data_IF_057784194333
#
_entry.id   IF_057784194333
#
_cell.length_a   1.000
_cell.length_b   1.000
_cell.length_c   1.000
_cell.angle_alpha   90.00
_cell.angle_beta   90.00
_cell.angle_gamma   90.00
#
_symmetry.space_group_name_H-M   'P 1'
#
loop_
_entity.id
_entity.type
_entity.pdbx_description
1 polymer ?
#
# COMPACT_ATOMS: atom_id res chain seq x y z
N UNK A 1 -7.58 -10.94 -9.47
CA UNK A 1 -6.78 -10.26 -10.27
C UNK A 1 -6.23 -8.96 -9.69
N UNK A 2 -4.85 -8.57 -9.36
CA UNK A 2 -4.42 -7.14 -8.39
C UNK A 2 -4.30 -6.25 -9.39
N UNK A 3 -4.30 -5.15 -8.48
CA UNK A 3 -3.92 -3.92 -9.02
C UNK A 3 -3.01 -3.71 -9.90
N UNK A 4 -1.78 -4.05 -9.68
CA UNK A 4 -1.05 -4.33 -11.04
C UNK A 4 -1.41 -4.60 -12.31
N UNK A 5 -1.71 -5.63 -12.00
CA UNK A 5 -1.91 -6.78 -13.33
C UNK A 5 -3.43 -6.20 -14.12
N UNK A 6 -4.10 -5.35 -13.54
CA UNK A 6 -5.30 -4.64 -14.17
C UNK A 6 -4.53 -2.86 -14.62
N UNK A 7 -3.97 -2.44 -13.85
CA UNK A 7 -2.70 -1.44 -14.67
C UNK A 7 -2.33 -1.58 -15.48
N UNK A 8 -0.95 -2.50 -15.53
CA UNK A 8 -0.46 -2.71 -16.78
C UNK A 8 -1.44 -3.18 -17.94
N UNK A 9 -2.83 -4.16 -17.31
CA UNK A 9 -3.89 -4.31 -18.70
C UNK A 9 -4.25 -3.23 -19.25
N UNK A 10 -4.79 -2.11 -18.64
CA UNK A 10 -4.90 -0.07 -19.13
C UNK A 10 -3.84 0.51 -20.11
N UNK A 11 -2.58 0.02 -19.32
CA UNK A 11 -1.67 0.90 -19.84
C UNK A 11 -1.14 0.30 -21.19
N UNK A 12 -1.33 -0.96 -21.34
CA UNK A 12 -1.41 -1.66 -22.61
C UNK A 12 -2.48 -1.39 -23.89
N UNK A 13 -4.00 -1.12 -23.39
CA UNK A 13 -4.80 -1.37 -24.09
C UNK A 13 -5.20 0.56 -24.29
N UNK A 14 -4.36 1.40 -23.23
CA UNK A 14 -4.46 2.78 -24.01
C UNK A 14 -3.41 3.00 -24.94
N UNK A 15 -2.63 1.80 -25.04
CA UNK A 15 -1.21 2.17 -26.02
C UNK A 15 -2.08 2.06 -27.09
N UNK A 16 -2.53 0.61 -27.33
CA UNK A 16 -3.38 0.47 -28.91
C UNK A 16 -3.97 1.53 -29.21
N UNK A 17 -5.18 1.68 -28.28
CA UNK A 17 -6.09 2.87 -28.44
C UNK A 17 -4.99 4.22 -29.24
N UNK A 18 -4.40 4.62 -28.66
CA UNK A 18 -3.59 5.59 -28.96
C UNK A 18 -2.62 5.65 -30.28
N UNK A 19 -2.52 4.04 -30.80
CA UNK A 19 -2.15 4.18 -32.19
C UNK A 19 -2.97 3.58 -33.22
N UNK A 20 -4.43 2.99 -32.69
CA UNK A 20 -5.04 2.84 -33.72
C UNK A 20 -5.87 4.26 -34.22
N UNK A 21 -6.41 4.67 -33.20
CA UNK A 21 -7.64 5.47 -33.05
C UNK A 21 -7.29 7.06 -34.10
N UNK A 22 -7.95 7.59 -35.38
CA UNK A 22 -7.29 8.60 -36.01
C UNK A 22 -7.10 9.57 -35.14
N UNK A 23 -8.15 9.97 -34.22
CA UNK A 23 -7.87 11.42 -33.32
C UNK A 23 -6.89 11.39 -32.28
N UNK A 24 -6.41 10.03 -31.79
CA UNK A 24 -5.30 9.93 -31.02
C UNK A 24 -4.13 9.80 -31.92
N UNK A 25 -4.11 9.20 -32.54
CA UNK A 25 -2.60 9.00 -33.23
C UNK A 25 -1.93 9.87 -33.09
N UNK A 26 -0.25 9.45 -33.26
CA UNK A 26 0.79 10.27 -33.07
C UNK A 26 0.34 11.57 -31.94
N UNK A 27 -0.32 11.70 -30.99
CA UNK A 27 -0.61 12.71 -30.19
C UNK A 27 -0.24 12.10 -28.22
N UNK A 28 0.27 13.15 -27.91
CA UNK A 28 0.35 12.96 -26.25
C UNK A 28 -0.24 13.22 -25.14
N UNK A 29 -0.56 13.11 -24.20
CA UNK A 29 -1.41 13.02 -22.94
C UNK A 29 -0.71 13.62 -21.91
N UNK A 30 -1.71 14.82 -21.81
CA UNK A 30 -1.46 15.39 -19.86
C UNK A 30 -2.38 14.95 -19.35
N UNK A 31 -1.64 14.22 -18.07
CA UNK A 31 -1.97 13.71 -17.01
C UNK A 31 -2.77 15.01 -16.37
N UNK A 32 -3.81 14.43 -16.12
CA UNK A 32 -4.54 15.15 -14.95
C UNK A 32 -4.51 14.79 -13.60
N UNK A 33 -5.86 14.61 -12.84
CA UNK A 33 -6.05 14.27 -11.41
C UNK A 33 -6.79 12.73 -11.38
N UNK A 34 -6.48 11.77 -10.45
CA UNK A 34 -7.06 10.93 -10.00
C UNK A 34 -7.74 10.89 -8.80
N UNK A 35 -9.39 10.29 -8.96
CA UNK A 35 -9.87 10.71 -8.36
C UNK A 35 -10.74 9.56 -7.55
N UNK A 36 -11.43 9.88 -6.27
CA UNK A 36 -12.34 8.78 -5.94
C UNK A 36 -13.68 9.45 -5.21
N UNK A 37 -14.35 8.65 -6.12
CA UNK A 37 -15.51 9.49 -5.71
C UNK A 37 -16.83 9.13 -4.50
N UNK A 38 -15.81 7.28 -3.94
CA UNK A 38 -17.00 7.31 -2.34
C UNK A 38 -15.91 7.09 -1.89
N UNK A 39 -14.48 6.74 -1.74
CA UNK A 39 -13.34 6.79 -0.95
C UNK A 39 -12.00 7.81 -0.47
N UNK A 40 -13.26 9.19 0.57
CA UNK A 40 -12.31 10.22 0.81
C UNK A 40 -10.88 10.01 1.48
N UNK A 41 -10.42 8.56 2.23
CA UNK A 41 -9.30 8.69 3.14
C UNK A 41 -8.51 7.57 2.31
N UNK A 42 -8.72 6.99 1.48
CA UNK A 42 -7.97 5.22 1.03
C UNK A 42 -6.68 6.19 0.97
N UNK A 43 -6.15 7.00 0.38
CA UNK A 43 -5.06 7.71 -0.08
C UNK A 43 -4.56 7.30 -1.07
N UNK A 44 -5.20 6.00 -2.20
CA UNK A 44 -4.55 5.32 -3.44
C UNK A 44 -4.64 6.59 -4.16
N UNK A 45 -4.77 7.50 -4.89
CA UNK A 45 -4.73 8.61 -5.66
C UNK A 45 -3.25 9.03 -5.93
N UNK A 46 -2.13 8.50 -4.52
CA UNK A 46 -0.63 8.84 -4.76
C UNK A 46 -0.07 7.14 -5.37
N UNK A 47 -0.73 6.07 -5.69
CA UNK A 47 -0.03 5.24 -5.77
C UNK A 47 -0.56 5.35 -7.48
N UNK A 48 -1.77 5.04 -7.71
CA UNK A 48 -2.18 5.45 -9.23
C UNK A 48 -1.78 6.25 -9.84
N UNK A 49 -1.66 7.36 -9.19
CA UNK A 49 -0.98 8.54 -9.98
C UNK A 49 0.36 8.11 -10.58
N UNK A 50 1.05 7.51 -9.53
CA UNK A 50 2.82 7.45 -9.74
C UNK A 50 2.64 6.37 -10.35
N UNK A 51 1.59 5.11 -10.70
CA UNK A 51 2.44 3.76 -11.16
C UNK A 51 2.03 4.66 -12.81
N UNK A 52 0.78 5.11 -12.86
CA UNK A 52 0.03 5.41 -14.41
C UNK A 52 1.64 6.24 -14.39
N UNK A 53 1.69 6.88 -14.40
CA UNK A 53 2.65 8.18 -14.64
C UNK A 53 4.43 7.69 -15.15
N UNK A 54 4.55 6.62 -14.37
CA UNK A 54 5.92 5.15 -14.96
C UNK A 54 5.63 4.78 -16.31
N UNK A 55 4.24 3.75 -16.13
CA UNK A 55 3.94 2.62 -16.86
C UNK A 55 3.25 3.80 -18.29
N UNK A 56 3.47 5.15 -18.38
CA UNK A 56 2.94 5.62 -19.66
C UNK A 56 3.74 6.55 -20.05
N UNK A 57 5.06 6.55 -19.26
CA UNK A 57 6.17 8.16 -19.59
C UNK A 57 6.39 8.41 -20.94
N UNK A 58 6.00 7.52 -22.02
CA UNK A 58 6.44 7.74 -23.27
C UNK A 58 5.23 7.94 -24.16
N UNK A 59 3.63 8.34 -23.46
CA UNK A 59 2.70 8.78 -24.04
C UNK A 59 2.61 10.58 -23.20
N UNK A 60 3.22 10.64 -22.17
CA UNK A 60 3.17 11.94 -21.59
C UNK A 60 3.82 13.06 -21.71
N UNK A 61 3.08 14.13 -22.26
CA UNK A 61 3.74 15.35 -21.96
C UNK A 61 2.43 16.50 -21.57
N UNK A 62 3.35 18.04 -20.98
CA UNK A 62 2.64 18.78 -20.09
C UNK A 62 2.04 19.83 -20.90
N UNK A 63 2.19 20.19 -22.12
CA UNK A 63 1.58 20.78 -22.95
C UNK A 63 0.56 20.03 -23.82
N UNK A 64 0.05 18.81 -23.91
CA UNK A 64 -0.68 18.41 -24.64
C UNK A 64 -2.19 19.27 -24.01
N UNK A 65 -3.33 19.27 -25.33
CA UNK A 65 -4.82 19.52 -25.11
C UNK A 65 -5.34 18.45 -24.82
N UNK A 66 -4.66 16.95 -25.27
CA UNK A 66 -5.44 15.78 -24.62
C UNK A 66 -5.25 15.86 -22.98
N UNK A 67 -6.33 15.34 -22.20
CA UNK A 67 -6.19 15.24 -20.67
C UNK A 67 -6.42 13.66 -20.41
N UNK A 68 -5.45 13.19 -19.95
CA UNK A 68 -5.38 11.50 -19.27
C UNK A 68 -6.17 11.40 -17.86
N UNK A 69 -7.35 11.30 -17.52
CA UNK A 69 -8.10 11.23 -16.13
C UNK A 69 -8.28 9.54 -15.62
N UNK A 70 -8.26 9.72 -14.19
CA UNK A 70 -8.31 8.36 -13.79
C UNK A 70 -9.35 8.19 -12.59
N UNK A 71 -10.12 7.70 -11.89
CA UNK A 71 -10.83 7.47 -11.62
C UNK A 71 -10.46 6.02 -10.60
N UNK A 72 -11.08 5.64 -9.06
CA UNK A 72 -11.40 4.77 -8.98
C UNK A 72 -12.04 4.24 -7.54
N UNK A 73 -13.39 3.00 -7.66
CA UNK A 73 -14.35 3.64 -6.15
C UNK A 73 -14.75 2.58 -6.14
N UNK A 74 -15.26 1.96 -4.95
CA UNK A 74 -15.41 0.78 -4.42
C UNK A 74 -16.90 0.39 -4.85
N UNK A 75 -16.95 -0.50 -5.59
CA UNK A 75 -18.50 -0.95 -6.09
C UNK A 75 -18.55 -2.02 -6.13
N UNK A 76 -20.20 -2.94 -5.78
CA UNK A 76 -20.48 -3.90 -6.59
C UNK A 76 -20.25 -4.02 -7.77
N UNK A 77 -19.43 -5.28 -8.44
CA UNK A 77 -19.25 -5.79 -10.09
C UNK A 77 -20.80 -6.23 -10.58
N UNK A 78 -21.22 -5.97 -11.57
CA UNK A 78 -21.85 -6.57 -12.04
C UNK A 78 -21.55 -7.62 -13.83
N UNK A 79 -19.99 -7.42 -13.31
CA UNK A 79 -19.21 -8.31 -14.24
C UNK A 79 -18.72 -10.02 -14.27
N UNK A 80 -19.01 -10.14 -15.08
CA UNK A 80 -18.85 -11.99 -15.27
C UNK A 80 -18.79 -13.23 -13.91
N UNK A 81 -17.55 -13.07 -13.71
CA UNK A 81 -17.46 -14.53 -12.20
C UNK A 81 -17.38 -13.41 -11.29
N UNK A 82 -17.58 -11.82 -11.08
CA UNK A 82 -17.54 -11.29 -9.87
C UNK A 82 -18.84 -10.63 -9.69
N UNK A 83 -20.12 -11.02 -10.29
CA UNK A 83 -21.21 -10.64 -10.34
C UNK A 83 -21.79 -10.24 -9.18
N UNK A 84 -22.47 -9.64 -8.68
CA UNK A 84 -23.41 -9.26 -6.78
C UNK A 84 -21.71 -9.25 -6.02
N UNK A 85 -20.18 -9.03 -6.25
CA UNK A 85 -19.48 -9.51 -5.09
C UNK A 85 -18.88 -7.69 -5.31
N UNK A 86 -18.03 -7.30 -4.23
CA UNK A 86 -18.06 -5.72 -4.16
C UNK A 86 -16.12 -5.70 -4.50
N UNK A 87 -15.45 -4.93 -5.31
CA UNK A 87 -14.51 -4.86 -6.36
C UNK A 87 -14.17 -3.35 -6.15
N UNK A 88 -12.67 -3.11 -6.26
CA UNK A 88 -12.39 -2.05 -6.71
C UNK A 88 -12.44 -1.48 -8.14
N UNK A 89 -13.13 -0.77 -8.73
CA UNK A 89 -12.90 -0.60 -10.14
C UNK A 89 -12.40 0.63 -10.43
N UNK A 90 -11.07 0.18 -10.86
CA UNK A 90 -10.66 1.77 -11.61
C UNK A 90 -11.28 2.00 -12.88
N UNK A 91 -10.76 3.42 -13.69
CA UNK A 91 -11.30 3.45 -14.82
C UNK A 91 -10.16 5.02 -15.18
N UNK A 92 -10.26 5.01 -16.35
CA UNK A 92 -8.98 5.85 -17.10
C UNK A 92 -9.85 6.22 -18.22
N UNK A 93 -9.03 7.87 -18.43
CA UNK A 93 -10.33 8.43 -19.87
C UNK A 93 -9.38 9.15 -20.32
N UNK A 94 -9.23 9.09 -21.57
CA UNK A 94 -8.56 10.58 -22.20
C UNK A 94 -9.89 11.57 -23.10
N UNK A 95 -9.87 12.45 -23.04
CA UNK A 95 -10.71 13.56 -22.69
C UNK A 95 -9.66 15.11 -23.94
N UNK A 96 -10.78 15.41 -24.90
CA UNK A 96 -10.08 16.27 -25.51
C UNK A 96 -10.27 18.22 -24.62
N UNK A 97 -9.57 18.74 -25.26
CA UNK A 97 -9.75 20.88 -24.36
C UNK A 97 -10.93 20.88 -24.19
N UNK A 98 -12.16 20.05 -24.67
CA UNK A 98 -13.65 20.55 -24.62
C UNK A 98 -14.25 19.88 -24.15
N UNK A 99 -13.25 19.25 -23.30
CA UNK A 99 -13.77 18.23 -22.14
C UNK A 99 -14.22 16.77 -22.54
N UNK A 100 -15.00 16.75 -23.88
CA UNK A 100 -15.26 15.39 -24.91
C UNK A 100 -14.56 14.56 -24.42
N UNK A 101 -15.00 13.40 -24.02
CA UNK A 101 -14.44 11.56 -23.82
C UNK A 101 -14.58 11.21 -25.19
N UNK A 102 -12.94 10.60 -25.64
CA UNK A 102 -12.82 10.07 -26.61
C UNK A 102 -12.70 8.48 -26.80
N UNK A 103 -11.81 8.16 -25.15
CA UNK A 103 -11.63 6.92 -24.98
C UNK A 103 -11.77 6.73 -23.35
N UNK A 104 -12.23 5.71 -23.10
CA UNK A 104 -12.83 5.43 -21.31
C UNK A 104 -12.01 3.32 -21.48
N UNK A 105 -11.34 3.10 -20.86
CA UNK A 105 -11.39 2.10 -20.21
C UNK A 105 -11.98 1.96 -18.73
N UNK A 106 -12.10 0.63 -18.25
CA UNK A 106 -12.51 0.23 -17.21
C UNK A 106 -12.11 -1.05 -17.00
N UNK A 107 -11.19 -0.84 -15.46
CA UNK A 107 -11.02 -3.05 -14.99
C UNK A 107 -11.16 -2.75 -13.59
N UNK A 108 -11.19 -4.19 -13.12
CA UNK A 108 -11.83 -4.60 -11.63
C UNK A 108 -10.82 -5.07 -10.90
N UNK A 109 -9.88 -4.81 -10.14
CA UNK A 109 -9.15 -5.52 -8.89
C UNK A 109 -10.55 -6.27 -7.99
N UNK A 110 -10.60 -7.48 -8.09
CA UNK A 110 -10.83 -8.47 -7.95
C UNK A 110 -9.88 -9.44 -6.83
N UNK A 111 -9.18 -8.50 -6.20
CA UNK A 111 -7.52 -9.51 -5.11
C UNK A 111 -8.27 -8.82 -3.54
N UNK A 112 -8.59 -9.64 -2.98
CA UNK A 112 -8.75 -9.75 -1.40
C UNK A 112 -7.79 -8.14 -0.53
N UNK A 113 -6.26 -8.74 -0.60
CA UNK A 113 -5.25 -7.80 -0.23
C UNK A 113 -5.16 -6.40 -1.15
N UNK A 114 -5.43 -6.30 -2.12
CA UNK A 114 -5.60 -4.91 -2.60
C UNK A 114 -6.38 -4.02 -2.12
N UNK A 115 -8.02 -5.08 -2.49
CA UNK A 115 -8.97 -4.07 -1.94
C UNK A 115 -8.90 -3.52 -0.61
N UNK A 116 -8.62 -4.19 0.70
CA UNK A 116 -8.75 -4.16 2.07
C UNK A 116 -7.62 -2.79 2.22
N UNK A 117 -6.12 -3.27 1.07
CA UNK A 117 -5.18 -1.98 1.59
C UNK A 117 -6.01 -0.74 0.79
N UNK A 118 -6.53 -1.10 -0.14
CA UNK A 118 -6.76 0.22 -0.99
C UNK A 118 -7.62 0.95 0.37
N UNK A 119 -8.68 -0.05 0.95
CA UNK A 119 -9.42 0.62 2.03
C UNK A 119 -9.14 1.05 3.02
N UNK A 120 -7.84 1.21 3.38
CA UNK A 120 -7.27 1.32 4.95
C UNK A 120 -7.64 0.21 5.68
N UNK A 121 -8.19 -1.02 5.62
CA UNK A 121 -9.07 -2.00 6.70
C UNK A 121 -8.12 -3.01 7.12
N UNK A 122 -8.08 -3.18 8.74
CA UNK A 122 -7.44 -4.21 9.43
C UNK A 122 -8.60 -5.08 9.31
N UNK A 123 -7.83 -6.12 8.90
CA UNK A 123 -8.76 -8.00 9.07
C UNK A 123 -7.99 -9.55 8.36
N UNK A 124 -8.53 -10.08 9.83
CA UNK A 124 -7.69 -11.41 8.71
C UNK A 124 -8.60 -12.10 8.18
N UNK A 125 -8.26 -12.15 6.50
CA UNK A 125 -8.99 -12.91 5.55
C UNK A 125 -9.00 -13.94 6.18
N UNK A 126 -9.84 -14.67 5.70
CA UNK A 126 -10.37 -16.27 5.64
C UNK A 126 -9.20 -17.17 5.24
N UNK A 127 -8.33 -18.33 5.67
CA UNK A 127 -7.93 -19.07 4.89
C UNK A 127 -8.22 -20.11 4.25
N UNK A 128 -8.59 -19.75 3.14
CA UNK A 128 -9.61 -20.14 1.56
C UNK A 128 -8.70 -19.13 0.53
N UNK A 129 -9.08 -19.90 -0.41
CA UNK A 129 -8.71 -19.47 -2.24
C UNK A 129 -10.18 -19.19 -2.34
N UNK A 130 -11.58 -19.04 -1.78
CA UNK A 130 -12.67 -18.46 -2.26
C UNK A 130 -12.42 -16.97 -2.30
N UNK A 131 -12.25 -16.31 -3.15
CA UNK A 131 -12.62 -14.98 -3.57
C UNK A 131 -13.65 -14.30 -2.66
N UNK A 132 -15.28 -15.27 -2.69
CA UNK A 132 -16.14 -14.41 -2.30
C UNK A 132 -16.12 -14.51 -1.03
N UNK A 133 -15.70 -15.68 0.25
CA UNK A 133 -15.25 -15.88 1.67
C UNK A 133 -14.42 -14.38 1.76
N UNK A 134 -13.77 -14.17 1.08
CA UNK A 134 -12.49 -13.38 1.15
C UNK A 134 -12.99 -12.16 1.37
N UNK A 135 -14.37 -11.70 0.35
CA UNK A 135 -14.35 -10.43 -0.05
C UNK A 135 -15.63 -9.79 0.81
N UNK A 136 -16.35 -11.15 1.32
CA UNK A 136 -17.26 -10.46 2.30
C UNK A 136 -16.74 -10.16 3.59
N UNK A 137 -15.31 -11.27 4.25
CA UNK A 137 -14.83 -10.43 4.98
C UNK A 137 -14.27 -8.58 5.22
N UNK A 138 -14.03 -8.27 3.89
CA UNK A 138 -13.42 -7.37 3.33
C UNK A 138 -15.07 -6.21 3.50
N UNK A 139 -15.74 -6.29 2.86
CA UNK A 139 -17.15 -5.75 3.17
C UNK A 139 -17.33 -5.70 4.99
N UNK A 140 -17.38 -6.81 5.33
CA UNK A 140 -17.96 -6.77 6.92
C UNK A 140 -16.54 -6.00 7.50
N UNK A 141 -15.24 -6.34 7.51
CA UNK A 141 -14.14 -4.81 7.70
C UNK A 141 -14.71 -3.84 7.60
N UNK A 142 -15.34 -3.04 6.29
CA UNK A 142 -15.39 -1.93 5.95
C UNK A 142 -16.96 -1.59 6.26
N UNK A 143 -17.43 -1.96 6.62
CA UNK A 143 -18.84 -1.90 7.76
C UNK A 143 -18.90 -1.78 8.58
N UNK A 144 -17.98 -2.44 9.68
CA UNK A 144 -17.99 -2.58 10.88
C UNK A 144 -16.12 -3.00 11.21
N UNK A 145 -15.43 -1.80 10.82
CA UNK A 145 -13.79 -1.55 11.22
C UNK A 145 -12.99 -1.94 12.76
N UNK A 146 -12.57 -2.79 12.79
CA UNK A 146 -12.25 -3.12 14.45
C UNK A 146 -10.46 -3.68 14.17
N UNK A 147 -10.22 -3.57 15.28
CA UNK A 147 -8.51 -3.88 16.05
C UNK A 147 -8.74 -4.63 17.07
N UNK A 148 -7.68 -4.76 17.23
CA UNK A 148 -7.24 -5.74 18.82
C UNK A 148 -5.74 -5.01 18.96
N UNK A 149 -5.17 -5.26 20.11
CA UNK A 149 -3.87 -5.03 20.75
C UNK A 149 -3.39 -6.70 20.81
N UNK A 150 -2.10 -6.38 21.06
CA UNK A 150 -1.48 -7.69 21.48
C UNK A 150 -1.94 -7.98 22.94
N UNK A 151 -1.88 -9.03 23.40
CA UNK A 151 -1.64 -9.43 24.95
C UNK A 151 -0.65 -9.75 25.10
N UNK A 152 0.76 -9.91 24.34
CA UNK A 152 1.86 -9.33 25.12
C UNK A 152 2.64 -8.16 25.06
N UNK A 153 2.32 -7.39 24.14
CA UNK A 153 2.38 -6.38 23.85
C UNK A 153 1.14 -5.05 23.33
N UNK A 154 0.90 -4.59 24.37
CA UNK A 154 -0.89 -3.49 24.31
C UNK A 154 -0.33 -2.44 23.35
N UNK A 155 1.06 -1.90 23.09
CA UNK A 155 1.11 -0.67 21.99
C UNK A 155 1.11 -1.03 20.49
N UNK A 156 1.19 -2.99 20.63
CA UNK A 156 1.35 -3.57 18.95
C UNK A 156 -0.51 -3.70 18.64
N UNK A 157 -0.71 -3.32 17.44
CA UNK A 157 -2.18 -3.68 16.70
C UNK A 157 -2.37 -4.85 15.72
N UNK A 158 -3.46 -5.83 16.26
CA UNK A 158 -3.04 -7.07 15.38
C UNK A 158 -4.62 -7.14 14.99
N UNK A 159 -4.84 -7.69 14.00
CA UNK A 159 -5.80 -8.16 13.21
C UNK A 159 -6.99 -8.81 14.08
N UNK A 160 -8.38 -8.62 14.49
CA UNK A 160 -9.19 -9.46 14.99
C UNK A 160 -9.10 -10.77 14.90
N UNK A 161 -8.64 -11.43 16.44
CA UNK A 161 -8.74 -12.47 16.32
C UNK A 161 -7.65 -13.31 15.95
N UNK A 162 -6.46 -12.74 15.64
CA UNK A 162 -5.06 -13.12 14.90
C UNK A 162 -4.23 -13.06 15.28
N UNK A 163 -3.44 -12.82 16.44
CA UNK A 163 -2.55 -12.27 17.21
C UNK A 163 -1.14 -12.51 16.58
N UNK A 164 -1.11 -13.40 15.52
CA UNK A 164 0.22 -14.39 15.21
C UNK A 164 1.16 -13.12 14.81
N UNK A 165 -0.06 -11.75 14.33
CA UNK A 165 0.84 -10.71 13.40
C UNK A 165 0.69 -9.78 13.93
N UNK A 166 1.81 -8.79 14.44
CA UNK A 166 1.21 -7.10 14.86
C UNK A 166 2.36 -6.30 14.35
N UNK A 167 1.87 -4.93 14.15
CA UNK A 167 2.11 -4.19 14.04
C UNK A 167 2.75 -2.71 15.15
N UNK A 168 3.51 -2.76 15.57
CA UNK A 168 3.77 -1.57 16.89
C UNK A 168 4.51 0.01 15.99
N UNK A 169 4.27 1.01 16.37
CA UNK A 169 5.01 2.14 16.22
C UNK A 169 5.60 2.40 17.24
N UNK A 170 7.17 2.73 17.15
CA UNK A 170 7.68 3.92 17.88
C UNK A 170 7.60 5.50 17.49
N UNK A 171 8.65 6.18 18.09
CA UNK A 171 8.47 7.74 18.01
C UNK A 171 9.59 8.29 18.76
N UNK A 172 10.52 8.68 17.93
CA UNK A 172 11.34 9.57 18.91
C UNK A 172 11.11 11.32 19.12
N UNK A 173 10.95 11.79 19.51
CA UNK A 173 10.49 13.20 20.02
C UNK A 173 11.51 14.05 20.03
N UNK A 174 10.83 15.24 18.55
CA UNK A 174 11.50 16.11 18.06
C UNK A 174 12.83 15.69 17.11
N UNK A 175 12.54 14.25 17.08
CA UNK A 175 13.64 13.18 16.26
C UNK A 175 15.50 12.83 17.28
N UNK A 176 14.59 13.14 18.21
CA UNK A 176 15.87 12.83 19.49
C UNK A 176 15.51 11.77 20.34
N UNK A 177 17.00 10.78 20.57
CA UNK A 177 16.41 9.59 21.54
C UNK A 177 16.03 8.41 21.12
N UNK A 178 16.26 7.64 22.41
CA UNK A 178 15.18 6.16 22.22
C UNK A 178 14.12 5.97 21.53
N UNK A 179 13.58 5.46 20.52
CA UNK A 179 12.47 5.38 19.92
C UNK A 179 11.49 4.44 21.40
N UNK A 180 10.34 5.20 21.52
CA UNK A 180 9.21 4.83 22.75
C UNK A 180 7.97 4.20 21.75
N UNK A 181 7.45 2.99 22.47
CA UNK A 181 5.92 2.75 21.72
C UNK A 181 5.25 3.67 21.60
N UNK A 182 4.27 4.20 20.64
CA UNK A 182 3.04 4.61 20.94
C UNK A 182 1.85 3.82 21.13
N UNK A 183 1.12 4.09 22.36
CA UNK A 183 -0.27 3.47 22.48
C UNK A 183 -1.54 3.67 21.07
N UNK A 184 -2.31 3.27 20.27
CA UNK A 184 -3.05 3.49 18.95
C UNK A 184 -4.45 3.53 20.40
N UNK A 185 -5.39 4.65 19.99
CA UNK A 185 -6.71 5.18 20.16
C UNK A 185 -7.31 4.75 18.80
N UNK A 186 -8.71 4.00 19.18
CA UNK A 186 -9.60 3.76 18.38
C UNK A 186 -10.66 5.51 17.82
N UNK A 187 -10.73 5.05 16.84
CA UNK A 187 -11.35 6.22 15.88
C UNK A 187 -12.37 5.22 15.16
N UNK A 188 -13.52 5.34 15.23
CA UNK A 188 -14.72 4.65 14.55
C UNK A 188 -14.42 3.39 14.37
N UNK A 189 -13.90 2.66 15.63
CA UNK A 189 -13.30 1.15 15.42
C UNK A 189 -12.02 1.39 14.56
N UNK A 190 -11.28 1.95 14.20
CA UNK A 190 -9.98 2.10 13.62
C UNK A 190 -8.75 1.97 14.38
N UNK A 191 -7.88 1.65 14.15
CA UNK A 191 -6.73 1.56 15.25
C UNK A 191 -6.24 3.57 14.28
N UNK A 192 -5.82 4.03 15.21
CA UNK A 192 -5.46 6.10 15.11
C UNK A 192 -4.50 6.10 15.76
N UNK A 193 -3.40 6.71 15.61
CA UNK A 193 -2.28 7.41 16.09
C UNK A 193 -2.23 8.96 15.67
N UNK A 194 -1.69 9.75 16.79
CA UNK A 194 -0.93 10.75 16.40
C UNK A 194 0.38 11.40 16.33
N UNK A 195 0.69 11.97 15.23
CA UNK A 195 2.35 11.74 14.96
C UNK A 195 2.20 13.59 14.87
N UNK A 196 3.00 13.99 15.89
CA UNK A 196 3.87 15.22 15.77
C UNK A 196 4.59 16.05 14.72
N UNK A 197 4.60 17.02 14.71
CA UNK A 197 5.83 17.52 13.77
C UNK A 197 7.26 17.49 14.38
N UNK A 198 8.26 17.59 13.43
CA UNK A 198 9.63 17.03 14.24
C UNK A 198 9.84 15.78 14.66
N UNK A 199 8.99 15.18 14.72
CA UNK A 199 9.25 13.56 15.26
C UNK A 199 10.00 12.68 13.94
N UNK A 200 10.26 11.52 14.69
CA UNK A 200 10.90 10.48 13.92
C UNK A 200 10.35 9.24 14.41
N UNK A 201 10.47 8.37 13.23
CA UNK A 201 9.18 7.33 13.42
C UNK A 201 9.82 5.98 13.13
N UNK A 202 9.83 4.96 13.45
CA UNK A 202 10.05 3.29 13.22
C UNK A 202 8.42 2.37 13.28
N UNK A 203 8.27 1.69 12.39
CA UNK A 203 7.39 0.67 11.96
C UNK A 203 8.16 -0.37 12.12
N UNK A 204 7.40 -1.30 13.41
CA UNK A 204 7.98 -2.75 13.98
C UNK A 204 7.10 -3.56 13.70
N UNK A 205 7.47 -4.27 12.71
CA UNK A 205 6.66 -5.44 12.24
C UNK A 205 7.50 -7.09 12.67
N UNK A 206 6.41 -7.40 13.78
CA UNK A 206 6.39 -8.28 14.45
C UNK A 206 5.43 -9.67 14.02
N UNK A 207 6.35 -10.98 14.52
CA UNK A 207 6.00 -12.48 14.48
C UNK A 207 6.09 -12.90 15.43
N UNK A 208 4.65 -13.33 16.49
CA UNK A 208 4.33 -14.33 16.42
C UNK A 208 4.49 -16.14 16.99
N UNK A 209 3.76 -16.24 15.39
CA UNK A 209 4.18 -17.22 15.06
C UNK A 209 5.57 -18.32 15.28
N UNK A 210 5.30 -19.20 16.13
CA UNK A 210 6.60 -20.05 16.24
C UNK A 210 6.82 -20.89 15.46
N UNK A 211 6.30 -21.35 14.21
CA UNK A 211 6.21 -22.16 13.04
C UNK A 211 7.00 -21.37 11.98
N UNK A 212 6.32 -20.45 11.75
CA UNK A 212 6.79 -19.68 10.37
C UNK A 212 7.25 -18.54 10.16
N UNK A 213 8.40 -18.16 9.67
CA UNK A 213 9.00 -17.28 9.61
C UNK A 213 7.67 -16.25 8.54
N UNK A 214 8.07 -14.74 8.13
CA UNK A 214 7.01 -14.20 7.54
C UNK A 214 7.70 -13.02 6.52
N UNK A 215 6.76 -12.44 5.39
CA UNK A 215 7.77 -11.33 4.98
C UNK A 215 6.35 -10.44 5.29
N UNK A 216 6.32 -9.03 5.03
CA UNK A 216 5.80 -7.92 5.65
C UNK A 216 6.10 -6.95 4.47
N UNK A 217 4.21 -6.84 3.50
CA UNK A 217 4.91 -5.64 3.09
C UNK A 217 3.91 -4.02 3.71
N UNK A 218 4.72 -2.97 3.72
CA UNK A 218 4.40 -2.16 4.65
C UNK A 218 4.56 -0.65 3.19
N UNK A 219 2.98 -0.49 3.09
CA UNK A 219 2.42 1.16 2.38
C UNK A 219 2.58 1.72 3.10
N UNK A 220 3.10 3.02 3.06
CA UNK A 220 2.66 4.45 4.13
C UNK A 220 2.02 5.22 2.80
N UNK A 221 0.72 5.97 3.08
CA UNK A 221 0.16 6.96 2.38
C UNK A 221 0.08 6.24 0.46
N UNK A 222 -0.69 4.54 0.76
CA UNK A 222 -0.43 4.19 -0.44
C UNK A 222 1.02 3.44 -1.09
N UNK A 223 1.77 4.06 -0.32
CA UNK A 223 3.21 3.94 -1.04
C UNK A 223 4.19 3.15 -0.23
N UNK A 224 4.51 1.88 -0.78
CA UNK A 224 5.25 0.83 -0.54
C UNK A 224 6.98 0.91 -0.15
N UNK A 225 7.21 0.84 1.27
CA UNK A 225 8.06 1.52 1.84
C UNK A 225 9.74 0.61 1.39
N UNK A 226 9.53 -0.25 0.70
CA UNK A 226 10.83 -0.62 -0.06
C UNK A 226 11.21 -0.16 -1.29
N UNK A 227 10.14 0.37 -2.11
CA UNK A 227 10.52 -0.14 -3.78
C UNK A 227 10.63 1.24 -4.58
N UNK A 228 9.75 2.58 -4.49
CA UNK A 228 9.58 3.52 -5.39
C UNK A 228 11.06 4.27 -4.95
N UNK A 229 11.48 3.97 -3.88
CA UNK A 229 12.93 4.86 -3.34
C UNK A 229 14.05 4.21 -3.00
N UNK A 230 14.12 2.35 -3.44
CA UNK A 230 15.08 1.91 -4.34
C UNK A 230 15.42 2.25 -5.16
N UNK A 231 17.13 2.42 -5.67
CA UNK A 231 17.35 2.34 -6.73
C UNK A 231 18.88 1.44 -7.22
N UNK A 232 18.67 0.44 -6.37
CA UNK A 232 19.73 -0.58 -6.77
C UNK A 232 19.04 -1.53 -8.37
N UNK A 233 17.39 -1.22 -8.54
CA UNK A 233 17.57 -2.14 -9.50
C UNK A 233 16.76 -3.06 -9.20
N UNK A 234 17.06 -3.27 -7.75
CA UNK A 234 16.20 -4.56 -7.54
C UNK A 234 14.88 -4.11 -6.75
N UNK A 235 13.29 -5.34 -7.22
CA UNK A 235 12.19 -5.65 -6.50
C UNK A 235 12.26 -6.50 -5.46
N UNK A 236 12.63 -5.82 -3.92
CA UNK A 236 11.80 -6.78 -2.74
C UNK A 236 10.29 -6.71 -2.33
N UNK A 237 9.77 -8.11 -2.37
CA UNK A 237 8.47 -8.76 -1.81
C UNK A 237 8.07 -8.28 -0.47
N UNK A 238 8.84 -7.42 0.04
CA UNK A 238 8.63 -7.32 1.61
C UNK A 238 9.82 -7.03 2.60
N UNK A 239 9.54 -7.01 3.54
CA UNK A 239 10.30 -6.95 4.64
C UNK A 239 10.20 -8.44 5.12
N UNK A 240 11.61 -9.08 5.32
CA UNK A 240 11.60 -10.29 6.44
C UNK A 240 11.54 -10.55 7.53
N UNK A 241 10.72 -11.11 8.25
CA UNK A 241 10.47 -10.74 9.98
C UNK A 241 10.78 -12.67 10.08
N UNK A 242 11.74 -13.04 11.27
CA UNK A 242 11.82 -14.48 11.62
C UNK A 242 10.55 -14.88 12.29
N UNK A 243 10.41 -16.00 12.48
CA UNK A 243 9.28 -17.03 13.73
C UNK A 243 10.05 -16.55 14.92
N UNK A 244 9.14 -16.64 15.47
CA UNK A 244 9.14 -16.35 17.15
C UNK A 244 10.26 -17.58 17.67
N UNK A 245 10.60 -17.18 18.56
CA UNK A 245 11.87 -18.17 19.41
C UNK A 245 11.25 -18.73 21.02
N UNK A 246 10.09 -18.85 21.10
CA UNK A 246 8.97 -18.91 22.06
C UNK A 246 9.00 -17.99 22.90
N UNK A 247 8.47 -17.16 23.71
CA UNK A 247 7.82 -16.10 23.82
C UNK A 247 8.60 -14.82 23.73
N UNK A 248 9.68 -15.18 22.82
CA UNK A 248 10.22 -13.91 22.15
C UNK A 248 9.85 -13.57 20.02
N UNK A 249 9.20 -12.89 20.11
CA UNK A 249 8.49 -12.27 18.66
C UNK A 249 9.74 -12.48 18.18
N UNK A 250 9.76 -12.48 16.46
CA UNK A 250 10.43 -12.24 15.70
C UNK A 250 10.27 -10.77 15.51
N UNK A 251 11.16 -9.87 15.48
CA UNK A 251 10.84 -8.29 15.40
C UNK A 251 12.09 -7.58 13.94
N UNK A 252 11.33 -6.70 13.46
CA UNK A 252 11.90 -6.04 12.29
C UNK A 252 11.52 -4.75 12.08
N UNK A 253 12.73 -3.65 12.28
CA UNK A 253 12.19 -2.20 12.89
C UNK A 253 12.69 -1.91 11.13
N UNK A 254 11.27 -1.20 10.91
CA UNK A 254 11.41 -0.38 9.63
C UNK A 254 11.51 1.49 10.17
N UNK A 255 12.92 1.83 9.97
CA UNK A 255 13.37 2.90 10.85
C UNK A 255 12.67 4.12 9.59
N UNK A 256 12.62 3.53 7.92
CA UNK A 256 11.96 4.53 7.55
C UNK A 256 12.25 3.63 5.72
N UNK A 257 12.09 4.23 4.48
CA UNK A 257 12.15 4.04 3.33
C UNK A 257 13.44 3.96 2.73
N UNK A 258 13.31 2.92 2.01
CA UNK A 258 14.56 2.13 1.63
C UNK A 258 15.07 2.58 0.56
N UNK A 259 16.85 3.15 0.24
CA UNK A 259 16.96 3.47 -0.97
C UNK A 259 18.12 2.73 -1.71
N UNK A 260 18.84 1.67 -1.02
CA UNK A 260 19.40 0.95 -1.53
C UNK A 260 19.68 0.01 0.04
N UNK A 261 19.96 -1.76 -0.55
CA UNK A 261 20.71 -2.51 0.28
C UNK A 261 22.17 -2.25 0.21
N UNK A 262 22.51 -1.74 -0.35
CA UNK A 262 24.43 -1.22 -0.35
C UNK A 262 24.16 -0.14 0.86
N UNK A 263 25.36 -0.36 1.37
CA UNK A 263 26.24 0.30 2.29
C UNK A 263 27.04 1.91 1.39
N UNK A 264 26.26 2.62 1.29
CA UNK A 264 26.67 3.81 0.79
C UNK A 264 26.23 5.08 1.92
N UNK A 265 26.61 6.10 1.49
CA UNK A 265 26.70 7.28 2.38
C UNK A 265 25.15 7.60 3.20
N UNK A 266 23.98 6.79 2.58
CA UNK A 266 22.50 6.69 3.00
C UNK A 266 22.05 5.97 2.30
N UNK A 267 21.84 5.19 3.18
CA UNK A 267 20.54 3.70 2.36
C UNK A 267 19.10 3.73 2.92
N UNK A 268 18.67 4.40 3.56
CA UNK A 268 17.92 4.19 4.17
C UNK A 268 17.17 5.67 4.71
N UNK A 269 15.65 6.28 4.28
CA UNK A 269 15.30 7.63 4.70
C UNK A 269 14.65 7.23 5.95
N UNK A 270 14.61 8.48 6.77
CA UNK A 270 14.20 8.32 7.94
C UNK A 270 12.18 8.75 7.83
N UNK A 271 11.58 8.60 8.00
CA UNK A 271 10.20 8.76 8.00
C UNK A 271 9.99 10.12 9.36
N UNK A 272 10.39 11.33 8.94
CA UNK A 272 10.40 12.50 9.58
C UNK A 272 9.00 13.43 9.27
N UNK A 273 7.99 14.11 9.89
CA UNK A 273 7.36 14.82 9.81
C UNK A 273 7.50 16.27 10.34
N UNK A 274 8.31 16.41 8.67
CA UNK A 274 8.75 17.87 8.32
C UNK A 274 7.90 18.70 8.71
N UNK A 275 6.75 18.71 7.80
CA UNK A 275 5.64 19.93 7.43
C UNK A 275 4.28 19.12 7.24
N UNK A 276 3.36 19.07 8.41
CA UNK A 276 2.06 18.80 8.34
C UNK A 276 1.32 19.06 6.44
N UNK A 277 1.03 17.98 6.06
CA UNK A 277 0.10 18.50 4.50
C UNK A 277 1.20 18.51 3.86
N UNK A 278 2.21 18.62 4.05
CA UNK A 278 3.71 18.64 3.13
C UNK A 278 5.23 17.45 2.92
N UNK A 279 4.62 15.77 3.58
CA UNK A 279 5.68 15.21 3.39
C UNK A 279 5.64 14.30 2.33
N UNK A 280 6.30 13.55 1.63
CA UNK A 280 6.06 12.97 0.27
C UNK A 280 4.46 12.90 -0.80
N UNK A 281 3.71 12.91 0.12
CA UNK A 281 2.24 13.06 -0.36
C UNK A 281 1.48 14.12 -0.80
N UNK A 282 2.63 15.24 0.05
CA UNK A 282 1.70 16.99 0.32
C UNK A 282 1.68 17.54 -0.72
N UNK A 283 2.89 17.61 -1.69
CA UNK A 283 3.10 18.60 -3.28
C UNK A 283 1.91 19.00 -4.27
N UNK A 284 0.48 18.31 -3.65
CA UNK A 284 -0.47 18.42 -4.43
C UNK A 284 -1.80 18.56 -3.56
N UNK A 285 -2.13 20.10 -4.11
CA UNK A 285 -3.43 20.78 -3.01
C UNK A 285 -4.88 19.43 -3.42
N UNK A 286 -5.18 18.79 -2.37
CA UNK A 286 -6.31 18.13 -2.46
C UNK A 286 -6.37 16.76 -2.50
N UNK A 287 -5.85 16.54 -0.92
CA UNK A 287 -5.65 15.36 -0.51
C UNK A 287 -5.87 15.12 0.81
N UNK A 288 -6.64 13.98 1.95
CA UNK A 288 -7.32 13.25 2.88
C UNK A 288 -6.35 13.98 4.16
N UNK A 289 -7.15 14.56 5.64
CA UNK A 289 -6.23 15.11 6.56
C UNK A 289 -5.94 13.53 7.32
N UNK A 290 -6.53 12.71 6.71
CA UNK A 290 -5.93 11.47 7.23
C UNK A 290 -4.87 10.30 6.51
N UNK A 291 -3.98 10.26 7.03
CA UNK A 291 -2.98 9.42 6.67
C UNK A 291 -3.05 7.66 7.08
N UNK A 292 -2.69 6.88 5.97
CA UNK A 292 -2.45 5.32 6.57
C UNK A 292 -1.15 4.72 6.14
N UNK A 293 -1.11 4.13 7.37
CA UNK A 293 0.12 2.66 7.38
C UNK A 293 -0.74 1.49 6.96
N UNK A 294 -0.41 0.86 5.98
CA UNK A 294 -0.83 -0.62 5.96
C UNK A 294 0.07 -1.64 6.11
N UNK A 295 0.21 -3.00 6.55
CA UNK A 295 0.98 -3.78 6.65
C UNK A 295 -0.27 -5.10 6.43
N UNK A 296 0.55 -5.65 5.23
CA UNK A 296 0.31 -7.50 4.74
C UNK A 296 1.36 -7.94 5.64
N UNK A 297 0.82 -9.14 6.04
CA UNK A 297 1.68 -10.57 6.61
C UNK A 297 1.63 -11.70 5.85
N UNK A 298 2.61 -12.46 5.12
CA UNK A 298 2.59 -13.21 4.39
C UNK A 298 3.31 -15.10 4.58
N UNK A 299 3.08 -15.82 4.99
CA UNK A 299 4.31 -16.52 5.00
C UNK A 299 5.15 -16.56 4.42
N UNK A 300 6.67 -16.84 4.86
CA UNK A 300 7.91 -16.97 4.21
C UNK A 300 8.58 -18.54 4.25
N UNK A 301 9.09 -19.15 3.44
CA UNK A 301 9.89 -20.36 3.76
C UNK A 301 11.08 -20.75 2.85
N UNK A 302 11.73 -21.28 3.14
CA UNK A 302 13.00 -21.42 2.44
C UNK A 302 12.67 -22.36 0.97
N UNK A 303 13.60 -21.99 -0.19
CA UNK A 303 13.64 -22.63 -1.49
C UNK A 303 13.52 -24.19 -1.50
N UNK A 304 12.38 -24.24 -1.26
CA UNK A 304 11.71 -26.10 -1.77
C UNK A 304 10.77 -26.83 -0.21
N UNK A 305 10.56 -25.89 0.39
CA UNK A 305 9.53 -26.13 1.34
C UNK A 305 7.93 -25.77 0.72
N UNK A 306 6.93 -26.58 1.40
CA UNK A 306 5.60 -26.34 1.16
C UNK A 306 4.96 -25.03 1.52
N UNK A 307 4.98 -23.74 0.91
CA UNK A 307 3.80 -23.08 1.10
C UNK A 307 2.60 -22.30 0.78
N UNK A 308 2.41 -21.78 1.95
CA UNK A 308 0.52 -21.07 1.72
C UNK A 308 0.59 -20.08 0.67
N UNK A 309 1.01 -20.15 -0.89
CA UNK A 309 0.77 -19.29 -1.62
C UNK A 309 2.02 -18.78 -2.62
N UNK A 310 1.77 -17.73 -3.29
CA UNK A 310 2.57 -16.78 -4.31
C UNK A 310 3.21 -15.45 -4.84
N UNK A 311 3.28 -14.88 -3.74
CA UNK A 311 4.18 -13.03 -4.36
C UNK A 311 3.47 -12.17 -5.29
N UNK A 312 3.65 -10.85 -4.82
CA UNK A 312 3.88 -9.62 -5.74
C UNK A 312 4.01 -8.20 -4.38
N UNK A 313 4.38 -6.82 -5.57
CA UNK A 313 4.46 -6.01 -4.84
C UNK A 313 3.33 -4.46 -4.92
N UNK A 314 3.84 -3.28 -4.68
CA UNK A 314 5.66 -2.71 -4.53
C UNK A 314 5.30 -0.95 -4.60
N UNK A 315 6.03 0.04 -4.03
CA UNK A 315 6.69 0.94 -4.42
C UNK A 315 5.81 2.78 -3.72
N UNK A 316 5.96 3.25 -2.89
CA UNK A 316 7.02 4.51 -2.35
C UNK A 316 7.68 5.65 -2.79
N UNK A 317 8.47 6.12 -2.42
CA UNK A 317 10.84 7.98 -0.80
C UNK A 317 10.67 9.06 -0.17
N UNK A 318 11.72 9.45 1.10
CA UNK A 318 11.94 9.87 2.12
C UNK A 318 12.93 10.48 2.38
N UNK A 319 13.63 11.37 3.25
CA UNK A 319 15.14 11.95 4.31
C UNK A 319 16.47 11.23 4.72
N UNK A 320 17.42 10.70 4.62
CA UNK A 320 18.81 9.79 4.27
C UNK A 320 18.80 9.26 5.82
N UNK A 321 19.25 8.11 6.29
CA UNK A 321 20.21 7.46 6.92
C UNK A 321 21.15 6.44 6.73
N UNK A 322 21.99 5.60 7.47
CA UNK A 322 22.86 4.13 6.83
C UNK A 322 21.88 3.03 7.58
N UNK A 323 21.34 1.79 7.36
CA UNK A 323 21.18 0.47 8.09
C UNK A 323 21.68 -0.91 7.77
N UNK A 324 21.89 -1.67 8.01
CA UNK A 324 22.58 -2.84 7.96
C UNK A 324 21.81 -3.87 7.36
N UNK A 325 21.43 -3.80 6.19
CA UNK A 325 19.99 -4.38 5.65
C UNK A 325 21.17 -6.13 5.02
N UNK A 326 20.48 -7.64 5.40
CA UNK A 326 20.87 -8.39 4.72
C UNK A 326 19.60 -8.66 3.81
N UNK A 327 19.69 -9.46 2.64
CA UNK A 327 19.00 -10.26 1.78
C UNK A 327 18.70 -11.79 2.13
N UNK A 328 18.14 -11.93 2.43
CA UNK A 328 17.53 -13.30 2.93
C UNK A 328 16.71 -14.13 1.37
N UNK A 329 16.75 -14.77 0.59
CA UNK A 329 15.89 -15.41 -0.64
C UNK A 329 14.85 -16.47 0.34
N UNK A 330 13.47 -16.09 0.11
CA UNK A 330 12.20 -16.78 0.15
C UNK A 330 11.34 -16.57 -0.82
N UNK A 331 10.72 -17.67 -0.73
CA UNK A 331 9.07 -18.11 -1.21
C UNK A 331 8.54 -17.03 -0.29
N UNK A 332 7.51 -16.48 -0.96
CA UNK A 332 6.18 -15.22 -0.46
C UNK A 332 5.26 -16.06 -0.99
N UNK A 333 4.01 -16.05 0.19
CA UNK A 333 2.86 -15.79 0.35
C UNK A 333 2.26 -15.05 -0.74
N UNK A 334 0.44 -15.76 -1.42
CA UNK A 334 0.15 -15.01 -2.71
C UNK A 334 -1.19 -13.86 -1.89
N UNK A 335 -1.67 -14.62 -0.88
CA UNK A 335 -2.88 -14.11 0.01
C UNK A 335 -2.53 -13.49 1.01
N UNK A 336 -2.44 -12.33 1.95
CA UNK A 336 -2.02 -12.05 3.01
C UNK A 336 -3.02 -12.65 3.88
N UNK A 337 -2.11 -13.42 5.17
CA UNK A 337 -3.12 -13.46 6.68
C UNK A 337 -3.81 -12.80 7.14
N UNK A 338 -2.57 -11.83 7.52
CA UNK A 338 -2.65 -10.66 8.17
C UNK A 338 -2.77 -9.36 7.57
N UNK A 339 -4.06 -8.48 7.52
CA UNK A 339 -4.12 -7.16 7.09
C UNK A 339 -4.10 -5.93 8.12
N UNK A 340 -3.30 -5.07 8.42
CA UNK A 340 -3.33 -4.29 9.98
C UNK A 340 -3.19 -3.08 9.03
N UNK A 341 -4.02 -1.76 9.18
CA UNK A 341 -3.90 -0.71 9.04
C UNK A 341 -4.08 0.41 10.24
N UNK A 342 -3.35 1.48 10.24
CA UNK A 342 -2.80 2.42 11.28
C UNK A 342 -3.50 3.66 10.67
N UNK A 343 -4.64 4.57 11.05
CA UNK A 343 -4.82 5.76 10.51
C UNK A 343 -3.98 6.66 11.63
N UNK A 344 -3.45 7.85 10.73
CA UNK A 344 -3.09 8.94 11.22
C UNK A 344 -3.25 10.38 10.79
N UNK A 345 -3.29 11.62 11.70
CA UNK A 345 -3.62 12.76 11.15
C UNK A 345 -2.21 13.29 10.37
N UNK A 346 -2.81 13.94 9.69
CA UNK A 346 -1.89 15.10 8.26
C UNK A 346 -1.93 16.01 8.78
N UNK A 347 -2.75 16.74 9.07
CA UNK A 347 -2.88 18.34 9.52
C UNK A 347 -3.72 18.22 11.01
N UNK A 348 -3.14 19.68 11.69
CA UNK A 348 -3.25 20.10 12.61
C UNK A 348 -3.05 21.69 12.33
#
# INVERSE_FOLDING_TARGET
MSFPGQLTSITLELREIMKADPLLRNRKLRFGKVVNENLAESNFELRFEKELRTELADLLESSSDLTLSATYDYVTSDSGDNSGRKVIQISVSVRDSRRRELAKLIREVNNTGDIARILGQTLTPPDTLNFAERNLAVEHSQDHPSFQTHPQRSTAIIAPGQPRYAVELRKCIGGEGTPKPIEPVSREGSAFVELGLGDTYQVVLLNFDEQFDAVAKLEIDGLDAANTFNTDGVVYPGYFIPRAVGRNPGEHIVSGWLHTVRKTNDNVFQFVVNELGKGAVGAKNGRSSIGVINVQFFDASEPGEIMRGRKFGETGKGQGMQIDYKLKHVQVGSEPLSIISIRYNRSL
#
